data_IF_121405325541
#
_entry.id   IF_121405325541
#
_cell.length_a   1.000
_cell.length_b   1.000
_cell.length_c   1.000
_cell.angle_alpha   90.00
_cell.angle_beta   90.00
_cell.angle_gamma   90.00
#
_symmetry.space_group_name_H-M   'P 1'
#
loop_
_entity.id
_entity.type
_entity.pdbx_description
1 polymer ?
#
# COMPACT_ATOMS: atom_id res chain seq x y z
N UNK A 1 -3.52 -25.27 9.52
CA UNK A 1 -3.85 -25.61 8.22
C UNK A 1 -2.58 -24.78 7.39
N UNK A 2 -1.85 -24.68 6.38
CA UNK A 2 -0.76 -24.70 5.61
C UNK A 2 -1.20 -24.45 4.25
N UNK A 3 -1.01 -23.79 3.46
CA UNK A 3 -0.67 -23.69 2.14
C UNK A 3 -0.02 -22.82 1.13
N UNK A 4 0.75 -23.73 0.64
CA UNK A 4 2.00 -23.21 0.19
C UNK A 4 1.83 -22.07 -1.13
N UNK A 5 2.64 -20.92 -1.27
CA UNK A 5 2.61 -20.34 -1.78
C UNK A 5 3.57 -20.28 -2.87
N UNK A 6 3.23 -19.90 -4.40
CA UNK A 6 4.54 -19.63 -5.46
C UNK A 6 4.76 -18.31 -5.89
N UNK A 7 6.10 -18.43 -5.99
CA UNK A 7 6.27 -17.07 -6.33
C UNK A 7 6.79 -16.43 -7.90
N UNK A 8 6.64 -15.29 -8.69
CA UNK A 8 6.55 -15.24 -9.39
C UNK A 8 7.68 -14.57 -9.71
N UNK A 9 8.69 -14.57 -10.85
CA UNK A 9 9.84 -13.32 -10.91
C UNK A 9 8.94 -12.18 -11.39
N UNK A 10 9.47 -10.96 -11.04
CA UNK A 10 9.04 -9.77 -11.78
C UNK A 10 9.27 -9.68 -13.33
N UNK A 11 8.51 -9.19 -13.71
CA UNK A 11 8.98 -8.71 -15.11
C UNK A 11 8.81 -7.27 -15.63
N UNK A 12 9.27 -6.75 -16.86
CA UNK A 12 9.42 -5.59 -16.94
C UNK A 12 8.52 -5.38 -17.14
N UNK A 13 6.99 -5.82 -17.57
CA UNK A 13 5.52 -5.19 -17.89
C UNK A 13 5.25 -4.76 -16.78
N UNK A 14 5.00 -5.80 -15.92
CA UNK A 14 4.74 -6.22 -14.42
C UNK A 14 4.92 -5.20 -13.77
N UNK A 15 6.35 -4.29 -13.28
CA UNK A 15 7.04 -3.19 -12.96
C UNK A 15 6.42 -2.53 -13.68
N UNK A 16 6.50 -1.77 -14.98
CA UNK A 16 5.89 -0.61 -15.37
C UNK A 16 4.52 -0.31 -15.11
N UNK A 17 3.91 -1.54 -15.03
CA UNK A 17 2.60 -1.50 -14.80
C UNK A 17 2.13 -1.34 -13.37
N UNK A 18 3.26 -2.19 -12.32
CA UNK A 18 2.40 -1.77 -10.93
C UNK A 18 2.11 -0.57 -10.09
N UNK A 19 1.28 0.07 -10.02
CA UNK A 19 1.24 1.17 -9.64
C UNK A 19 0.38 1.33 -7.95
N UNK A 20 0.48 2.04 -6.92
CA UNK A 20 -0.09 2.44 -5.72
C UNK A 20 -0.80 3.79 -5.87
N UNK A 21 -1.95 3.98 -5.98
CA UNK A 21 -1.86 5.18 -5.84
C UNK A 21 -3.40 5.44 -4.90
N UNK A 22 -3.23 6.91 -4.38
CA UNK A 22 -4.43 7.56 -3.50
C UNK A 22 -5.90 7.32 -4.29
N UNK A 23 -6.50 6.88 -3.44
CA UNK A 23 -8.25 7.14 -3.72
C UNK A 23 -8.81 7.79 -3.04
N UNK A 24 -9.17 9.18 -2.66
CA UNK A 24 -10.07 10.00 -2.11
C UNK A 24 -11.68 9.51 -2.64
N UNK A 25 -12.49 8.43 -2.20
CA UNK A 25 -13.68 8.05 -2.53
C UNK A 25 -14.97 9.01 -1.60
N UNK A 26 -15.25 10.05 -2.00
CA UNK A 26 -16.77 10.84 -1.50
C UNK A 26 -17.85 9.52 -1.60
N UNK A 27 -18.29 9.05 -0.24
CA UNK A 27 -19.48 8.37 -0.01
C UNK A 27 -20.67 9.61 -0.15
N UNK A 28 -21.04 9.22 -1.79
CA UNK A 28 -22.56 10.02 -1.69
C UNK A 28 -23.58 9.93 -1.70
N UNK A 29 -23.59 9.73 0.04
CA UNK A 29 -24.69 9.08 0.90
C UNK A 29 -25.88 10.78 0.49
N UNK A 30 -27.24 9.81 -0.40
CA UNK A 30 -28.08 10.81 -0.70
C UNK A 30 -28.91 10.04 -0.15
N UNK A 31 -29.10 10.39 1.61
CA UNK A 31 -30.38 10.39 1.98
C UNK A 31 -30.28 9.55 3.24
N UNK A 32 -30.05 9.76 5.05
CA UNK A 32 -30.46 9.65 5.58
C UNK A 32 -29.53 10.52 6.77
N UNK A 33 -30.18 11.02 7.62
CA UNK A 33 -29.62 11.75 8.89
C UNK A 33 -28.90 10.79 9.61
N UNK A 34 -27.97 10.75 9.96
CA UNK A 34 -26.88 10.84 11.20
C UNK A 34 -25.23 10.35 11.35
N UNK A 35 -24.52 11.41 11.54
CA UNK A 35 -23.46 11.73 12.35
C UNK A 35 -22.37 11.32 10.76
N UNK A 36 -21.59 12.60 11.02
CA UNK A 36 -20.27 13.32 10.34
C UNK A 36 -18.83 11.99 10.96
N UNK A 37 -18.25 11.66 9.70
CA UNK A 37 -16.27 11.36 10.12
C UNK A 37 -16.86 9.85 10.00
N UNK A 38 -17.15 8.90 8.96
CA UNK A 38 -16.12 7.93 8.55
C UNK A 38 -16.00 8.17 7.12
N UNK A 39 -14.52 8.61 7.06
CA UNK A 39 -13.81 8.37 5.60
C UNK A 39 -13.27 7.24 5.62
N UNK A 40 -13.74 6.36 5.25
CA UNK A 40 -13.12 5.10 5.00
C UNK A 40 -11.84 5.22 4.09
N UNK A 41 -10.49 4.59 4.77
CA UNK A 41 -9.31 4.63 4.22
C UNK A 41 -9.38 4.17 2.35
N UNK A 42 -9.32 4.40 1.56
CA UNK A 42 -9.86 3.76 0.24
C UNK A 42 -8.15 3.65 -0.56
N UNK A 43 -6.81 3.30 -0.37
CA UNK A 43 -5.93 2.99 -1.18
C UNK A 43 -6.20 2.32 -2.40
N UNK A 44 -6.09 2.50 -4.09
CA UNK A 44 -6.23 1.75 -4.81
C UNK A 44 -5.00 1.38 -5.37
N UNK A 45 -4.88 -0.29 -5.10
CA UNK A 45 -4.13 -0.81 -5.69
C UNK A 45 -3.98 -1.65 -7.04
N UNK A 46 -2.89 -1.80 -7.70
CA UNK A 46 -2.75 -2.59 -8.46
C UNK A 46 -1.85 -3.35 -8.31
N UNK A 47 -2.31 -4.93 -8.82
CA UNK A 47 -1.22 -6.14 -8.42
C UNK A 47 -0.31 -6.72 -9.41
N UNK A 48 -0.23 -6.11 -10.71
CA UNK A 48 1.18 -5.91 -11.44
C UNK A 48 1.95 -5.94 -10.63
N UNK A 49 2.69 -5.59 -9.58
CA UNK A 49 3.53 -5.68 -8.21
C UNK A 49 3.42 -7.46 -7.55
N UNK A 50 2.63 -8.43 -7.79
CA UNK A 50 2.14 -9.26 -6.73
C UNK A 50 3.08 -10.09 -7.45
N UNK A 51 4.02 -10.79 -6.49
CA UNK A 51 4.88 -11.83 -6.93
C UNK A 51 4.28 -13.35 -5.96
N UNK A 52 3.31 -13.45 -5.54
CA UNK A 52 2.81 -14.71 -4.17
C UNK A 52 1.05 -14.52 -4.46
N UNK A 53 0.99 -15.97 -5.03
CA UNK A 53 -0.04 -16.81 -5.17
C UNK A 53 0.07 -17.96 -4.69
N UNK A 54 -1.44 -18.41 -4.25
CA UNK A 54 -1.80 -20.03 -4.31
C UNK A 54 -2.64 -20.41 -5.02
N UNK A 55 -3.28 -21.59 -4.86
CA UNK A 55 -4.18 -22.11 -5.46
C UNK A 55 -5.37 -22.59 -4.24
N UNK A 56 -6.18 -22.00 -4.97
CA UNK A 56 -8.04 -22.40 -4.10
C UNK A 56 -8.75 -22.97 -5.46
N UNK A 57 -9.74 -23.38 -4.95
CA UNK A 57 -10.75 -24.24 -5.40
C UNK A 57 -12.27 -23.59 -5.12
N UNK A 58 -13.45 -23.78 -6.22
CA UNK A 58 -14.42 -23.04 -6.14
C UNK A 58 -15.50 -24.38 -6.98
N UNK A 59 -16.38 -24.92 -6.03
CA UNK A 59 -17.60 -25.15 -6.76
C UNK A 59 -17.49 -26.73 -6.10
N UNK A 60 -18.38 -27.75 -6.76
CA UNK A 60 -18.40 -29.38 -6.86
C UNK A 60 -19.08 -29.83 -8.25
N UNK A 61 -18.35 -30.29 -8.92
CA UNK A 61 -16.92 -31.19 -8.88
C UNK A 61 -15.88 -29.35 -8.72
N UNK A 62 -14.52 -29.79 -7.59
CA UNK A 62 -13.68 -28.66 -7.81
C UNK A 62 -13.06 -27.79 -9.37
N UNK A 63 -13.22 -26.44 -9.30
CA UNK A 63 -12.87 -25.65 -10.49
C UNK A 63 -11.39 -24.83 -9.74
N UNK A 64 -10.44 -24.88 -10.37
CA UNK A 64 -9.03 -24.56 -9.80
C UNK A 64 -8.59 -23.29 -10.36
N UNK A 65 -8.20 -22.05 -9.17
CA UNK A 65 -7.98 -20.80 -9.58
C UNK A 65 -6.63 -20.51 -8.45
N UNK A 66 -5.60 -20.11 -9.27
CA UNK A 66 -4.60 -18.96 -8.64
C UNK A 66 -4.88 -18.13 -8.23
N UNK A 67 -5.08 -17.52 -7.18
CA UNK A 67 -5.14 -16.46 -6.03
C UNK A 67 -4.13 -15.57 -5.49
N UNK A 68 -3.85 -14.21 -5.47
CA UNK A 68 -3.54 -13.57 -4.71
C UNK A 68 -4.26 -13.88 -3.27
N UNK A 69 -3.70 -13.85 -1.76
CA UNK A 69 -3.80 -13.77 -0.60
C UNK A 69 -3.42 -12.32 -0.17
N UNK A 70 -4.44 -11.55 0.09
CA UNK A 70 -4.56 -9.90 -0.05
C UNK A 70 -5.21 -9.82 1.43
N UNK A 71 -4.02 -9.25 2.28
CA UNK A 71 -4.47 -8.51 3.68
C UNK A 71 -5.59 -7.24 3.43
N UNK A 72 -4.88 -6.41 2.36
CA UNK A 72 -5.61 -4.88 2.17
C UNK A 72 -6.38 -5.06 0.83
N UNK A 73 -7.08 -6.23 0.73
CA UNK A 73 -8.22 -6.07 0.57
C UNK A 73 -9.63 -7.32 1.52
N UNK A 74 -10.37 -7.77 0.91
CA UNK A 74 -12.08 -7.83 1.80
C UNK A 74 -12.66 -9.16 0.60
N UNK A 75 -12.64 -8.73 -0.48
CA UNK A 75 -13.60 -9.73 -1.53
C UNK A 75 -12.43 -10.97 -1.83
N UNK A 76 -13.05 -12.12 -2.10
CA UNK A 76 -13.20 -13.07 -2.72
C UNK A 76 -13.55 -12.47 -4.47
N UNK A 77 -12.81 -12.94 -5.67
CA UNK A 77 -13.58 -12.62 -6.73
C UNK A 77 -12.17 -13.45 -7.90
N UNK A 78 -12.80 -13.71 -9.06
CA UNK A 78 -12.66 -14.45 -9.55
C UNK A 78 -13.59 -14.43 -10.91
N UNK A 79 -12.74 -14.84 -12.40
CA UNK A 79 -13.03 -14.47 -14.01
C UNK A 79 -14.32 -15.55 -13.87
N UNK A 80 -15.82 -14.85 -14.73
CA UNK A 80 -16.96 -15.56 -14.67
C UNK A 80 -16.71 -16.41 -15.70
N UNK A 81 -17.20 -17.18 -16.24
CA UNK A 81 -17.73 -17.93 -18.05
C UNK A 81 -18.67 -17.23 -18.38
N UNK A 82 -19.02 -15.77 -17.58
CA UNK A 82 -20.16 -14.86 -18.40
C UNK A 82 -19.52 -13.71 -18.78
N UNK A 83 -17.77 -13.74 -18.67
CA UNK A 83 -16.85 -12.72 -19.13
C UNK A 83 -16.50 -13.07 -20.62
N UNK A 84 -17.69 -12.28 -21.54
CA UNK A 84 -17.39 -12.73 -22.99
C UNK A 84 -16.59 -11.74 -23.36
N UNK A 85 -16.75 -10.38 -23.37
CA UNK A 85 -15.94 -9.34 -24.11
C UNK A 85 -15.01 -8.54 -23.41
N UNK A 86 -14.21 -9.09 -22.38
CA UNK A 86 -12.81 -9.03 -21.81
C UNK A 86 -11.87 -9.49 -22.11
N UNK A 87 -10.99 -9.25 -23.04
CA UNK A 87 -9.84 -10.02 -23.68
C UNK A 87 -9.00 -10.74 -22.69
N UNK A 88 -8.44 -10.21 -21.14
CA UNK A 88 -8.29 -10.73 -20.37
C UNK A 88 -8.77 -11.58 -20.14
N UNK A 89 -10.16 -12.29 -19.14
CA UNK A 89 -11.08 -13.69 -18.70
C UNK A 89 -10.48 -14.61 -20.33
N UNK A 90 -9.91 -14.43 -20.89
CA UNK A 90 -9.58 -15.58 -22.32
C UNK A 90 -8.31 -15.93 -21.93
N UNK A 91 -7.15 -15.44 -21.14
CA UNK A 91 -6.26 -15.97 -20.97
C UNK A 91 -6.05 -16.43 -19.46
N UNK A 92 -7.20 -16.14 -18.61
CA UNK A 92 -7.21 -16.69 -17.25
C UNK A 92 -8.66 -18.13 -16.81
N UNK A 93 -8.28 -18.85 -16.02
CA UNK A 93 -8.99 -19.59 -15.23
C UNK A 93 -10.42 -19.13 -15.24
N UNK A 94 -11.91 -19.33 -15.24
CA UNK A 94 -12.84 -19.12 -15.43
C UNK A 94 -13.84 -19.89 -14.73
N UNK A 95 -14.43 -19.57 -13.58
CA UNK A 95 -15.89 -20.00 -12.74
C UNK A 95 -17.16 -20.49 -13.76
N UNK A 96 -17.67 -21.37 -13.89
CA UNK A 96 -18.43 -22.20 -14.36
C UNK A 96 -19.57 -22.55 -13.34
N UNK A 97 -21.01 -22.00 -13.17
CA UNK A 97 -21.93 -22.62 -11.99
C UNK A 97 -22.46 -23.44 -12.67
N UNK A 98 -23.05 -23.36 -13.71
CA UNK A 98 -23.60 -23.86 -14.44
C UNK A 98 -22.79 -26.07 -13.79
N UNK A 99 -21.75 -26.02 -13.72
CA UNK A 99 -21.32 -27.39 -13.64
C UNK A 99 -20.88 -27.72 -12.59
N UNK A 100 -21.18 -26.38 -11.37
CA UNK A 100 -21.11 -26.87 -9.60
C UNK A 100 -22.40 -27.41 -9.46
N UNK A 101 -22.71 -27.94 -8.47
CA UNK A 101 -23.77 -28.42 -7.85
C UNK A 101 -23.99 -28.26 -6.89
N UNK A 102 -22.91 -27.03 -6.10
CA UNK A 102 -22.94 -26.72 -4.98
C UNK A 102 -23.05 -24.78 -5.13
N UNK A 103 -23.72 -24.36 -6.13
CA UNK A 103 -23.72 -23.00 -6.55
C UNK A 103 -25.09 -22.73 -6.14
N UNK A 104 -25.12 -21.67 -5.18
CA UNK A 104 -26.43 -20.85 -5.08
C UNK A 104 -26.75 -19.47 -6.01
N UNK A 105 -27.16 -18.85 -6.55
CA UNK A 105 -27.05 -17.67 -7.35
C UNK A 105 -28.09 -16.96 -6.27
N UNK A 106 -26.67 -15.45 -6.39
CA UNK A 106 -27.24 -13.97 -5.52
C UNK A 106 -28.03 -13.38 -6.87
N UNK A 107 -26.55 -13.25 -7.30
CA UNK A 107 -27.28 -12.22 -8.95
C UNK A 107 -26.96 -10.71 -8.56
N UNK A 108 -26.24 -10.37 -7.42
CA UNK A 108 -26.24 -8.59 -6.76
C UNK A 108 -25.37 -8.33 -7.88
N UNK A 109 -25.16 -7.53 -8.46
CA UNK A 109 -24.12 -6.17 -8.85
C UNK A 109 -23.21 -5.91 -8.13
N UNK A 110 -21.97 -6.00 -8.33
CA UNK A 110 -20.97 -5.38 -7.67
C UNK A 110 -19.98 -4.30 -9.00
N UNK A 111 -19.34 -3.68 -7.87
CA UNK A 111 -18.10 -3.13 -8.65
C UNK A 111 -17.15 -2.18 -7.91
N UNK A 112 -15.64 -3.35 -8.19
CA UNK A 112 -14.79 -3.43 -6.91
C UNK A 112 -14.01 -2.16 -7.56
N UNK A 113 -13.59 -1.11 -6.92
CA UNK A 113 -12.62 -0.82 -7.65
C UNK A 113 -10.55 -1.59 -7.69
N UNK A 114 -10.29 -1.06 -8.36
CA UNK A 114 -9.18 -1.65 -8.87
C UNK A 114 -7.93 -0.09 -9.53
N UNK A 115 -7.06 -0.10 -9.21
CA UNK A 115 -6.17 0.81 -9.58
C UNK A 115 -6.77 1.95 -10.44
N UNK A 116 -6.55 2.27 -11.07
CA UNK A 116 -7.33 3.57 -11.79
C UNK A 116 -8.90 3.24 -12.64
N UNK A 117 -9.32 2.16 -12.28
CA UNK A 117 -10.66 2.10 -12.94
C UNK A 117 -11.04 0.52 -11.51
N UNK A 118 -12.10 -0.15 -12.13
CA UNK A 118 -12.64 -1.33 -11.67
C UNK A 118 -13.02 -2.26 -12.34
N UNK A 119 -13.23 -3.64 -11.64
CA UNK A 119 -13.78 -4.40 -11.93
C UNK A 119 -15.26 -4.40 -11.79
N UNK A 120 -16.03 -5.51 -12.67
CA UNK A 120 -17.55 -5.16 -12.44
C UNK A 120 -17.77 -6.87 -12.81
N UNK A 121 -19.08 -7.02 -12.10
CA UNK A 121 -19.50 -8.77 -11.64
C UNK A 121 -20.55 -8.82 -11.38
N UNK A 122 -21.05 -9.61 -10.79
CA UNK A 122 -22.04 -9.84 -8.99
C UNK A 122 -21.72 -11.03 -8.47
N UNK A 123 -22.20 -11.00 -7.36
CA UNK A 123 -22.41 -11.81 -6.06
C UNK A 123 -22.86 -13.06 -6.59
N UNK A 124 -22.19 -14.29 -6.61
CA UNK A 124 -22.27 -15.77 -6.31
C UNK A 124 -21.81 -16.23 -4.91
N UNK A 125 -22.73 -17.98 -4.69
CA UNK A 125 -22.08 -18.27 -3.59
C UNK A 125 -21.58 -19.56 -3.85
N UNK A 126 -20.83 -20.30 -3.33
CA UNK A 126 -20.48 -21.76 -3.94
C UNK A 126 -19.20 -22.35 -2.50
N UNK A 127 -19.28 -23.23 -2.33
CA UNK A 127 -18.39 -23.75 -1.27
C UNK A 127 -16.56 -23.68 -2.20
N UNK A 128 -15.82 -23.31 -1.33
CA UNK A 128 -14.24 -22.97 -1.69
C UNK A 128 -13.47 -23.29 -0.49
N UNK A 129 -12.97 -24.60 -1.68
CA UNK A 129 -11.45 -24.89 -0.93
C UNK A 129 -9.92 -24.50 -0.86
N UNK A 130 -9.70 -23.80 0.71
CA UNK A 130 -8.40 -23.57 0.59
C UNK A 130 -7.19 -24.75 1.03
N UNK A 131 -6.38 -25.00 0.63
CA UNK A 131 -5.50 -26.10 0.92
C UNK A 131 -6.70 -27.31 1.63
N UNK A 132 -6.42 -27.69 2.67
CA UNK A 132 -7.42 -29.20 3.11
C UNK A 132 -9.01 -29.12 3.21
N UNK A 133 -9.01 -27.82 3.46
CA UNK A 133 -10.40 -27.44 4.29
C UNK A 133 -11.35 -27.03 2.89
N UNK A 134 -12.53 -27.05 3.15
CA UNK A 134 -13.69 -26.65 2.93
C UNK A 134 -14.62 -25.86 2.99
N UNK A 135 -14.38 -24.43 2.45
CA UNK A 135 -15.06 -23.18 3.04
C UNK A 135 -16.73 -23.46 2.84
N UNK A 136 -18.02 -23.76 3.07
CA UNK A 136 -18.98 -23.96 2.53
C UNK A 136 -19.64 -22.28 2.25
N UNK A 137 -21.07 -21.88 1.20
CA UNK A 137 -21.69 -20.87 1.32
C UNK A 137 -20.84 -19.74 1.37
N UNK A 138 -19.88 -20.02 1.04
CA UNK A 138 -18.93 -18.69 0.86
C UNK A 138 -19.60 -17.79 -0.59
N UNK A 139 -19.18 -16.60 -0.09
CA UNK A 139 -19.95 -15.71 -1.26
C UNK A 139 -18.70 -14.68 -1.88
N UNK A 140 -18.87 -14.81 -3.02
CA UNK A 140 -17.61 -14.22 -3.80
C UNK A 140 -18.45 -13.72 -5.29
N UNK A 141 -17.47 -12.68 -6.19
CA UNK A 141 -17.73 -11.74 -6.90
C UNK A 141 -17.44 -12.81 -8.21
N UNK A 142 -18.21 -12.98 -9.12
CA UNK A 142 -18.03 -13.42 -10.33
C UNK A 142 -17.88 -11.70 -11.28
N UNK A 143 -16.45 -11.91 -12.26
CA UNK A 143 -16.04 -11.11 -12.82
C UNK A 143 -16.42 -10.96 -13.88
N UNK A 144 -17.60 -10.18 -14.77
CA UNK A 144 -17.74 -9.96 -16.10
C UNK A 144 -17.27 -9.43 -17.23
N UNK A 145 -16.44 -7.92 -16.44
CA UNK A 145 -15.67 -6.99 -17.21
C UNK A 145 -15.04 -6.42 -16.07
N UNK A 146 -13.69 -6.69 -16.67
CA UNK A 146 -12.54 -5.37 -16.20
C UNK A 146 -12.08 -4.59 -16.41
N UNK A 147 -12.42 -3.71 -15.47
CA UNK A 147 -11.55 -2.06 -16.21
C UNK A 147 -10.55 -1.57 -17.16
N UNK A 148 -9.70 -2.92 -16.91
CA UNK A 148 -8.55 -2.25 -17.48
C UNK A 148 -7.56 -3.42 -18.31
N UNK A 149 -7.62 -3.51 -20.03
CA UNK A 149 -6.66 -4.37 -20.52
C UNK A 149 -4.85 -5.20 -19.81
N UNK A 150 -4.73 -4.13 -18.68
CA UNK A 150 -3.87 -4.49 -17.82
C UNK A 150 -3.88 -5.96 -17.20
N UNK A 151 -5.34 -6.29 -16.60
CA UNK A 151 -5.21 -7.24 -16.10
C UNK A 151 -5.38 -8.80 -16.58
N UNK A 152 -5.21 -8.48 -18.16
CA UNK A 152 -4.74 -9.53 -18.81
C UNK A 152 -3.70 -10.02 -18.21
N UNK A 153 -2.51 -9.53 -18.15
CA UNK A 153 -1.17 -10.08 -17.95
C UNK A 153 -0.46 -10.18 -16.76
N UNK A 154 -1.89 -10.34 -15.74
CA UNK A 154 -1.36 -10.96 -14.65
C UNK A 154 -0.83 -12.62 -14.87
N UNK A 155 -0.53 -13.14 -13.76
CA UNK A 155 -0.16 -14.55 -13.55
C UNK A 155 -1.51 -15.44 -13.10
N UNK A 156 -2.15 -14.71 -12.10
CA UNK A 156 -3.33 -15.21 -11.54
C UNK A 156 -4.26 -15.11 -11.75
N UNK A 157 -5.21 -15.44 -11.84
CA UNK A 157 -6.87 -15.51 -12.04
C UNK A 157 -7.74 -14.52 -11.19
N UNK A 158 -7.34 -14.78 -9.68
CA UNK A 158 -8.20 -13.90 -9.05
C UNK A 158 -7.77 -13.52 -7.36
N UNK A 159 -8.23 -12.73 -6.89
CA UNK A 159 -7.89 -12.32 -5.43
C UNK A 159 -9.06 -12.89 -4.01
N UNK A 160 -8.05 -13.25 -3.46
CA UNK A 160 -9.29 -13.70 -2.07
C UNK A 160 -8.12 -13.09 -0.95
N UNK A 161 -9.33 -12.07 -0.66
CA UNK A 161 -9.21 -10.84 0.37
C UNK A 161 -8.92 -11.70 1.83
N UNK A 162 -8.36 -11.31 2.75
CA UNK A 162 -7.99 -11.03 4.15
C UNK A 162 -8.09 -10.76 4.94
N UNK A 163 -8.92 -9.09 4.65
CA UNK A 163 -9.31 -7.81 5.49
C UNK A 163 -10.57 -8.32 5.84
N UNK A 164 -10.93 -7.06 6.79
CA UNK A 164 -11.99 -7.05 7.68
C UNK A 164 -13.31 -7.00 6.91
N UNK A 165 -14.29 -7.25 6.91
CA UNK A 165 -16.04 -7.47 6.42
C UNK A 165 -15.85 -6.06 6.08
N UNK A 166 -15.69 -5.34 7.04
CA UNK A 166 -16.16 -3.64 7.05
C UNK A 166 -15.85 -2.96 5.64
N UNK A 167 -14.48 -3.71 4.84
CA UNK A 167 -14.25 -2.98 3.62
C UNK A 167 -15.00 -3.50 2.60
N UNK A 168 -15.27 -4.82 3.19
CA UNK A 168 -15.89 -5.91 1.77
C UNK A 168 -16.84 -4.75 1.02
N UNK A 169 -16.42 -4.73 -0.55
CA UNK A 169 -17.56 -4.45 -1.26
C UNK A 169 -19.23 -5.30 -1.35
N UNK A 170 -19.97 -4.64 -1.08
CA UNK A 170 -21.23 -5.88 -0.71
C UNK A 170 -21.93 -5.91 0.87
N UNK A 171 -20.56 -5.49 1.64
CA UNK A 171 -20.33 -6.29 3.08
C UNK A 171 -20.62 -7.73 3.41
N UNK A 172 -19.95 -8.18 2.14
CA UNK A 172 -20.15 -10.04 1.99
C UNK A 172 -18.94 -10.17 2.99
N UNK A 173 -19.25 -11.11 3.67
CA UNK A 173 -18.48 -12.08 4.58
C UNK A 173 -17.49 -12.78 4.11
N UNK A 174 -16.13 -12.44 4.32
CA UNK A 174 -14.53 -12.80 3.74
C UNK A 174 -14.34 -14.42 4.23
N UNK A 175 -13.51 -14.98 3.45
CA UNK A 175 -13.31 -16.30 3.37
C UNK A 175 -12.92 -16.50 4.84
N UNK A 176 -11.96 -15.85 4.98
CA UNK A 176 -10.96 -15.98 6.37
C UNK A 176 -12.75 -16.04 8.14
N UNK A 177 -13.45 -15.07 7.77
CA UNK A 177 -14.44 -14.91 8.76
C UNK A 177 -15.40 -16.38 8.80
N UNK A 178 -15.47 -16.92 7.29
CA UNK A 178 -16.07 -18.32 7.35
C UNK A 178 -15.46 -19.19 7.87
N UNK A 179 -13.93 -19.03 7.24
CA UNK A 179 -13.22 -20.32 8.12
C UNK A 179 -13.34 -20.12 9.27
N UNK A 180 -13.30 -18.84 9.87
CA UNK A 180 -13.69 -18.87 11.60
C UNK A 180 -14.89 -19.68 12.08
N UNK A 181 -15.97 -19.14 11.64
CA UNK A 181 -17.10 -19.29 12.14
C UNK A 181 -17.87 -20.87 12.00
N UNK A 182 -17.52 -21.28 10.86
CA UNK A 182 -17.32 -22.84 10.56
C UNK A 182 -16.98 -23.77 11.25
N UNK A 183 -15.08 -23.25 12.03
CA UNK A 183 -15.18 -24.10 12.94
C UNK A 183 -13.74 -24.51 12.46
N UNK A 184 -13.16 -24.19 11.83
CA UNK A 184 -12.14 -24.51 10.75
C UNK A 184 -10.65 -23.89 11.56
N UNK A 185 -11.25 -23.10 11.89
CA UNK A 185 -9.65 -22.83 12.64
C UNK A 185 -9.58 -22.65 14.32
N UNK A 186 -8.58 -22.85 14.36
CA UNK A 186 -8.35 -23.16 16.43
C UNK A 186 -7.95 -22.04 17.01
N UNK A 187 -6.94 -21.37 16.63
CA UNK A 187 -6.59 -19.97 17.31
C UNK A 187 -7.12 -18.46 16.01
N UNK A 188 -7.59 -17.74 16.14
CA UNK A 188 -8.10 -16.75 15.27
C UNK A 188 -6.67 -16.09 14.82
N UNK A 189 -5.51 -16.87 14.28
CA UNK A 189 -4.62 -16.30 13.61
C UNK A 189 -4.22 -16.70 12.42
N UNK A 190 -3.58 -15.73 11.14
CA UNK A 190 -2.93 -16.49 10.26
C UNK A 190 -1.54 -15.95 10.40
N UNK A 191 -0.18 -16.64 9.55
CA UNK A 191 1.04 -15.92 9.45
C UNK A 191 1.18 -16.45 8.19
N UNK A 192 2.24 -15.20 7.79
CA UNK A 192 2.73 -15.14 6.24
C UNK A 192 4.30 -15.43 6.42
N UNK A 193 4.97 -16.39 5.44
CA UNK A 193 6.86 -16.50 5.29
C UNK A 193 6.71 -16.09 3.92
N UNK A 194 7.39 -15.21 3.14
CA UNK A 194 8.05 -15.30 1.96
C UNK A 194 8.60 -15.14 1.34
N UNK A 195 9.47 -16.48 0.94
CA UNK A 195 10.63 -16.35 0.60
C UNK A 195 10.87 -15.42 -0.72
N UNK A 196 12.23 -15.02 -0.24
CA UNK A 196 13.31 -13.88 -1.02
C UNK A 196 14.06 -14.89 -2.11
N UNK A 197 14.59 -15.77 -1.66
CA UNK A 197 15.19 -16.85 -2.67
C UNK A 197 14.08 -16.96 -4.05
N UNK A 198 14.37 -16.30 -4.91
CA UNK A 198 14.18 -16.70 -6.56
C UNK A 198 14.43 -18.08 -7.17
N UNK A 199 15.33 -19.10 -6.50
CA UNK A 199 16.16 -20.44 -7.01
C UNK A 199 14.99 -21.33 -6.21
N UNK A 200 14.16 -21.31 -5.15
CA UNK A 200 13.60 -22.61 -4.35
C UNK A 200 12.17 -22.41 -4.92
N UNK A 201 11.86 -23.24 -5.09
CA UNK A 201 10.41 -23.81 -5.66
C UNK A 201 9.06 -23.31 -5.01
N UNK A 202 9.50 -23.31 -3.59
CA UNK A 202 8.33 -22.54 -2.37
C UNK A 202 8.42 -21.42 -2.49
N UNK A 203 7.78 -20.94 -2.92
CA UNK A 203 7.43 -19.32 -2.86
C UNK A 203 7.12 -18.18 -1.30
N UNK A 204 6.58 -19.48 -1.13
CA UNK A 204 6.05 -18.87 0.53
C UNK A 204 5.28 -20.04 1.39
N UNK A 205 4.98 -19.45 2.26
CA UNK A 205 3.45 -20.57 2.97
C UNK A 205 2.77 -19.31 3.85
N UNK A 206 1.63 -19.28 3.54
CA UNK A 206 0.02 -18.99 4.28
C UNK A 206 0.03 -20.40 5.51
N UNK A 207 -0.32 -19.87 6.84
CA UNK A 207 -0.59 -21.02 7.65
C UNK A 207 -1.49 -20.01 8.50
N UNK A 208 -3.10 -21.10 8.02
CA UNK A 208 -3.79 -20.20 8.61
C UNK A 208 -4.44 -21.44 10.50
N UNK A 209 -4.53 -20.49 11.35
CA UNK A 209 -5.01 -21.18 12.40
C UNK A 209 -3.70 -21.26 13.22
N UNK A 210 -2.42 -21.04 13.14
CA UNK A 210 -1.08 -20.89 13.57
C UNK A 210 0.12 -20.49 13.12
N UNK A 211 1.50 -20.39 13.66
CA UNK A 211 2.36 -20.42 12.64
C UNK A 211 3.56 -21.64 12.78
N UNK A 212 4.89 -21.29 11.76
CA UNK A 212 5.61 -22.59 11.48
C UNK A 212 6.85 -21.39 11.98
N UNK A 213 6.95 -22.31 13.39
CA UNK A 213 8.68 -22.06 14.08
C UNK A 213 9.86 -22.19 12.86
N UNK A 214 10.08 -22.86 11.77
CA UNK A 214 10.80 -22.80 10.91
C UNK A 214 11.42 -21.79 9.60
N UNK A 215 9.87 -20.82 9.95
CA UNK A 215 9.97 -19.58 9.23
C UNK A 215 10.64 -17.99 9.50
N UNK A 216 10.85 -18.15 10.60
CA UNK A 216 11.39 -16.91 11.85
C UNK A 216 11.96 -17.10 12.75
N UNK A 217 13.18 -16.14 13.10
CA UNK A 217 13.90 -15.97 14.30
C UNK A 217 13.65 -15.23 15.68
N UNK A 218 13.97 -15.51 16.32
CA UNK A 218 13.97 -14.72 17.57
C UNK A 218 12.04 -14.86 17.47
N UNK A 219 11.69 -13.61 18.61
CA UNK A 219 10.80 -13.42 18.80
C UNK A 219 9.59 -12.38 18.41
N UNK A 220 8.54 -12.44 18.05
CA UNK A 220 7.67 -11.33 17.46
C UNK A 220 7.52 -10.46 17.84
N UNK A 221 7.80 -9.07 17.51
CA UNK A 221 7.35 -8.13 18.47
C UNK A 221 5.44 -7.75 17.67
N UNK A 222 5.05 -7.56 18.53
CA UNK A 222 3.55 -7.25 18.90
C UNK A 222 2.92 -5.55 18.59
N UNK A 223 2.45 -5.13 17.47
CA UNK A 223 2.02 -3.92 18.11
C UNK A 223 0.34 -3.99 17.61
N UNK A 224 -0.11 -3.23 18.27
CA UNK A 224 -2.15 -3.19 18.17
C UNK A 224 -2.40 -2.72 16.87
N UNK A 225 -3.75 -2.88 16.10
CA UNK A 225 -3.86 -2.42 14.93
C UNK A 225 -4.82 -0.69 15.85
N UNK A 226 -4.22 0.37 14.54
CA UNK A 226 -4.53 1.46 15.33
C UNK A 226 -6.04 1.67 15.05
N UNK A 227 -6.66 1.25 13.52
CA UNK A 227 -7.79 1.09 13.08
C UNK A 227 -8.12 -0.25 12.35
N UNK A 228 -9.59 -0.76 13.65
CA UNK A 228 -10.25 -1.50 12.54
C UNK A 228 -10.82 -1.36 11.17
N UNK A 229 -10.33 -2.39 10.45
CA UNK A 229 -10.79 -1.70 8.99
C UNK A 229 -10.06 -2.60 8.12
N UNK A 230 -8.94 -2.11 8.23
CA UNK A 230 -7.51 -2.55 7.90
C UNK A 230 -6.76 -3.20 8.92
N UNK A 231 -5.52 -3.75 8.19
CA UNK A 231 -4.20 -4.37 9.11
C UNK A 231 -3.68 -3.09 9.32
N UNK A 232 -3.54 -2.17 9.58
CA UNK A 232 -3.57 -0.45 10.14
C UNK A 232 -2.55 -0.82 11.30
N UNK A 233 -1.61 -0.23 11.49
CA UNK A 233 -0.25 -0.06 12.71
C UNK A 233 0.03 1.21 12.48
N UNK A 234 0.13 1.88 14.19
CA UNK A 234 1.43 3.17 14.08
C UNK A 234 3.02 2.49 13.84
N UNK A 235 3.29 3.82 12.78
CA UNK A 235 4.72 3.56 12.54
C UNK A 235 5.62 4.89 13.21
N UNK A 236 6.60 4.38 13.47
CA UNK A 236 7.14 5.62 14.20
C UNK A 236 8.47 5.96 13.45
N UNK A 237 9.45 6.67 13.47
CA UNK A 237 10.80 7.06 12.73
C UNK A 237 11.28 6.02 11.03
N UNK A 238 11.31 6.83 10.33
CA UNK A 238 11.96 6.21 8.71
C UNK A 238 13.46 6.29 8.90
N UNK A 239 14.15 5.95 9.21
CA UNK A 239 15.70 6.47 9.13
C UNK A 239 16.33 5.78 7.69
N UNK A 240 17.10 6.57 7.36
CA UNK A 240 18.05 6.24 6.00
C UNK A 240 19.56 6.26 6.69
N UNK A 241 19.73 4.47 6.88
CA UNK A 241 21.42 4.15 7.69
C UNK A 241 20.67 4.64 9.35
N UNK A 242 21.15 5.57 9.81
CA UNK A 242 21.09 6.37 11.56
C UNK A 242 20.61 7.39 11.53
N UNK A 243 19.85 8.20 9.67
CA UNK A 243 19.43 9.41 9.77
C UNK A 243 17.99 9.69 9.80
N UNK A 244 17.01 10.48 10.60
CA UNK A 244 15.17 10.61 10.58
C UNK A 244 15.31 10.64 9.17
N UNK A 245 14.20 10.76 8.38
CA UNK A 245 13.21 11.39 7.60
C UNK A 245 12.24 12.60 7.64
N UNK A 246 12.47 12.41 9.19
CA UNK A 246 11.77 14.23 9.98
C UNK A 246 10.19 13.35 9.69
N UNK A 247 9.72 13.27 8.86
CA UNK A 247 7.99 12.98 8.59
C UNK A 247 7.40 12.21 9.55
N UNK A 248 7.98 11.22 10.03
CA UNK A 248 7.17 10.30 11.15
C UNK A 248 7.78 9.90 12.12
N UNK A 249 8.66 11.42 12.76
CA UNK A 249 9.25 11.48 14.43
C UNK A 249 7.65 11.15 15.09
N UNK A 250 6.60 12.40 14.74
CA UNK A 250 5.26 12.30 15.73
C UNK A 250 4.43 11.13 15.32
N UNK A 251 4.91 10.10 14.89
CA UNK A 251 4.16 9.10 14.20
C UNK A 251 3.24 8.95 12.69
N UNK A 252 3.39 7.90 12.16
CA UNK A 252 3.21 7.41 11.00
C UNK A 252 1.84 6.51 10.80
N UNK A 253 0.93 5.81 10.06
CA UNK A 253 0.42 4.94 9.64
C UNK A 253 1.16 4.09 8.95
N UNK A 254 1.06 2.52 8.87
CA UNK A 254 1.34 1.82 7.98
C UNK A 254 0.41 0.73 7.72
N UNK A 255 -0.13 0.30 6.77
CA UNK A 255 -1.29 -0.77 6.13
C UNK A 255 0.10 -2.18 5.75
N UNK A 256 -0.53 -2.97 6.61
CA UNK A 256 0.47 -4.22 6.23
C UNK A 256 -0.09 -5.11 5.03
N UNK A 257 0.66 -5.47 3.53
CA UNK A 257 -0.28 -5.66 2.65
C UNK A 257 0.74 -6.47 1.82
N UNK A 258 0.16 -8.01 1.77
CA UNK A 258 0.67 -9.35 1.19
C UNK A 258 0.21 -9.00 -0.26
N UNK A 259 -1.10 -8.16 -0.85
CA UNK A 259 -1.35 -8.24 -2.02
C UNK A 259 -0.28 -6.98 -3.32
N UNK A 260 0.55 -6.49 -2.65
CA UNK A 260 1.43 -5.34 -3.28
C UNK A 260 2.83 -5.27 -2.91
N UNK A 261 3.50 -5.57 -3.58
CA UNK A 261 5.18 -6.26 -3.73
C UNK A 261 5.92 -4.51 -2.71
N UNK A 262 5.93 -3.47 -3.47
CA UNK A 262 6.25 -2.43 -3.48
C UNK A 262 5.87 -1.50 -2.00
N UNK A 263 7.09 -1.10 -1.68
CA UNK A 263 6.56 -0.23 -0.23
C UNK A 263 6.22 1.43 -0.55
N UNK A 264 5.03 1.56 -0.48
CA UNK A 264 4.35 2.91 -0.79
C UNK A 264 4.74 3.82 0.45
N UNK A 265 4.78 5.39 0.45
CA UNK A 265 5.09 6.20 1.58
C UNK A 265 5.16 7.45 0.90
N UNK A 266 5.01 8.47 1.63
CA UNK A 266 5.16 9.84 1.60
C UNK A 266 5.96 10.18 0.63
N UNK A 267 5.67 10.65 -0.07
CA UNK A 267 6.33 11.82 -1.44
C UNK A 267 8.03 12.24 -0.67
N UNK A 268 7.73 13.36 0.42
CA UNK A 268 8.81 14.08 0.92
C UNK A 268 10.05 12.75 1.78
N UNK A 269 9.65 11.61 1.76
CA UNK A 269 10.42 10.58 2.50
C UNK A 269 10.88 9.66 1.09
N UNK A 270 9.81 9.33 0.58
CA UNK A 270 10.19 8.51 -0.55
C UNK A 270 11.98 9.89 -2.12
N UNK A 271 11.30 10.77 -1.96
CA UNK A 271 12.37 11.43 -2.83
C UNK A 271 13.79 11.46 -1.45
N UNK A 272 13.65 11.06 -0.76
CA UNK A 272 14.99 11.15 0.09
C UNK A 272 15.83 9.88 0.00
N UNK A 273 14.91 8.94 0.04
CA UNK A 273 15.44 7.31 -0.34
C UNK A 273 15.79 7.31 -1.73
N UNK A 274 15.10 7.98 -2.84
CA UNK A 274 15.73 8.24 -4.23
C UNK A 274 16.77 9.00 -4.24
N UNK A 275 17.21 10.13 -3.57
CA UNK A 275 18.50 10.78 -3.61
C UNK A 275 19.36 9.52 -2.84
N UNK A 276 19.19 9.06 -1.97
CA UNK A 276 20.37 8.22 -1.04
C UNK A 276 21.16 7.12 -1.80
N UNK A 277 19.72 6.35 -2.32
CA UNK A 277 20.20 5.03 -3.21
C UNK A 277 20.38 5.50 -4.67
N UNK A 278 20.43 6.68 -5.13
CA UNK A 278 21.46 7.29 -6.51
C UNK A 278 20.21 6.64 -7.38
N UNK A 279 18.64 6.62 -7.17
CA UNK A 279 17.68 6.33 -7.97
C UNK A 279 17.29 7.55 -9.30
N UNK A 280 16.49 6.80 -10.32
CA UNK A 280 16.44 7.53 -11.27
C UNK A 280 15.28 8.74 -11.21
N UNK A 281 14.62 9.84 -10.69
CA UNK A 281 13.89 11.02 -10.49
C UNK A 281 13.45 11.86 -11.79
N UNK A 282 12.59 12.44 -11.24
CA UNK A 282 12.32 13.23 -12.95
C UNK A 282 13.02 14.94 -12.12
N UNK A 283 13.15 15.52 -12.59
CA UNK A 283 13.26 17.53 -12.30
C UNK A 283 12.35 17.88 -12.43
N UNK A 284 11.39 18.24 -11.30
CA UNK A 284 10.90 19.25 -11.21
C UNK A 284 11.28 21.13 -10.92
N UNK A 285 10.82 21.34 -11.97
CA UNK A 285 10.79 23.06 -11.80
C UNK A 285 10.68 24.07 -11.36
N UNK A 286 9.23 23.23 -10.90
CA UNK A 286 8.64 24.14 -10.07
C UNK A 286 9.32 24.14 -8.34
N UNK A 287 9.57 23.03 -8.02
CA UNK A 287 9.94 22.56 -6.94
C UNK A 287 11.94 23.28 -7.09
N UNK A 288 12.51 23.15 -7.79
CA UNK A 288 14.08 23.82 -7.75
C UNK A 288 13.30 25.68 -8.10
N UNK A 289 12.36 26.21 -8.52
CA UNK A 289 12.17 27.74 -8.60
C UNK A 289 11.68 28.17 -6.89
N UNK A 290 11.05 27.21 -6.47
CA UNK A 290 11.08 27.58 -4.70
C UNK A 290 12.39 27.51 -3.90
N UNK A 291 13.20 26.60 -4.73
CA UNK A 291 14.46 26.54 -3.58
C UNK A 291 15.27 27.72 -4.05
N UNK A 292 15.08 28.24 -5.24
CA UNK A 292 15.89 29.41 -5.85
C UNK A 292 15.48 30.81 -5.51
N UNK A 293 14.49 31.09 -5.38
CA UNK A 293 13.07 32.10 -5.37
C UNK A 293 13.48 32.30 -3.47
N UNK A 294 12.91 31.05 -2.79
CA UNK A 294 12.45 31.54 -1.26
C UNK A 294 13.21 30.77 -0.61
N UNK A 295 14.10 29.92 -0.66
CA UNK A 295 14.83 29.48 0.19
C UNK A 295 16.09 29.81 1.03
N UNK A 296 16.48 30.93 0.17
CA UNK A 296 17.07 31.78 1.89
C UNK A 296 16.04 31.96 2.93
N UNK A 297 15.15 32.82 2.33
CA UNK A 297 13.70 32.88 3.27
C UNK A 297 13.15 31.68 3.75
N UNK A 298 13.23 30.99 3.62
CA UNK A 298 12.51 29.35 4.75
C UNK A 298 13.83 29.00 5.57
N UNK A 299 15.29 28.93 4.86
CA UNK A 299 16.55 28.99 5.35
C UNK A 299 16.54 29.97 6.77
N UNK A 300 16.35 31.27 6.81
CA UNK A 300 16.21 32.06 7.71
C UNK A 300 15.49 32.19 8.79
N UNK A 301 14.14 32.23 8.49
CA UNK A 301 12.84 31.39 9.20
C UNK A 301 12.97 30.41 9.64
N UNK A 302 13.02 29.22 9.52
CA UNK A 302 13.36 28.35 10.33
C UNK A 302 14.75 28.48 11.17
N UNK A 303 15.75 28.90 11.32
CA UNK A 303 16.78 29.33 11.72
C UNK A 303 16.42 30.68 13.37
N UNK A 304 15.49 31.16 12.88
CA UNK A 304 15.07 32.26 14.32
C UNK A 304 13.79 31.72 14.67
N UNK A 305 13.45 30.53 14.26
CA UNK A 305 12.38 29.33 15.60
C UNK A 305 11.04 30.15 15.13
N UNK A 306 11.05 30.25 13.97
CA UNK A 306 9.71 30.12 13.06
C UNK A 306 9.07 28.73 13.30
N UNK A 307 7.09 28.64 13.34
CA UNK A 307 6.94 27.88 13.57
C UNK A 307 6.74 27.02 11.79
N UNK A 308 7.49 25.85 11.93
CA UNK A 308 7.49 24.83 10.37
C UNK A 308 6.25 25.16 9.73
N UNK A 309 5.13 24.69 10.40
CA UNK A 309 3.97 24.44 10.14
C UNK A 309 3.33 25.82 8.93
N UNK A 310 3.39 26.90 9.59
CA UNK A 310 3.10 28.28 9.19
C UNK A 310 3.93 28.63 8.25
N UNK A 311 4.55 28.41 8.07
CA UNK A 311 6.16 29.14 6.92
C UNK A 311 5.69 29.28 5.82
N UNK A 312 5.30 28.21 5.20
CA UNK A 312 4.70 28.39 3.84
C UNK A 312 3.63 29.40 3.25
N UNK A 313 2.60 30.07 4.54
CA UNK A 313 1.31 30.67 4.74
C UNK A 313 2.44 32.11 4.78
N UNK A 314 3.45 32.44 5.58
CA UNK A 314 3.78 33.40 5.71
C UNK A 314 4.74 33.78 4.98
N UNK A 315 5.26 33.43 3.86
CA UNK A 315 5.87 33.41 2.49
C UNK A 315 4.95 33.34 1.43
N UNK A 316 3.48 33.46 2.18
CA UNK A 316 2.75 33.55 0.73
C UNK A 316 2.68 32.40 -0.37
N UNK A 317 3.55 31.24 -0.20
CA UNK A 317 2.78 30.08 -1.03
C UNK A 317 1.86 28.96 -0.70
N UNK A 318 0.83 28.87 0.55
CA UNK A 318 0.05 28.58 0.76
C UNK A 318 -1.42 29.60 1.31
N UNK A 319 -2.25 29.02 1.31
CA UNK A 319 -3.87 29.92 2.03
C UNK A 319 -3.92 29.69 3.03
N UNK A 320 -4.90 30.74 4.21
CA UNK A 320 -4.93 30.09 5.47
C UNK A 320 -6.35 29.33 5.39
N UNK A 321 -7.06 29.54 4.15
CA UNK A 321 -8.48 28.42 4.12
C UNK A 321 -7.52 26.99 3.95
N UNK A 322 -6.58 26.90 3.39
CA UNK A 322 -6.02 25.66 3.45
C UNK A 322 -5.05 25.07 4.69
N UNK A 323 -5.03 25.54 6.00
CA UNK A 323 -4.60 25.14 7.32
C UNK A 323 -5.61 25.30 8.22
N UNK A 324 -6.94 25.55 7.97
CA UNK A 324 -7.95 25.35 9.33
C UNK A 324 -8.38 24.21 9.18
N UNK A 325 -8.40 23.01 8.68
CA UNK A 325 -8.64 21.43 8.93
C UNK A 325 -7.88 21.37 10.64
N UNK A 326 -7.05 21.69 10.80
CA UNK A 326 -6.20 21.29 12.24
C UNK A 326 -6.93 21.81 13.59
N UNK A 327 -8.01 22.64 13.81
CA UNK A 327 -8.12 22.94 14.96
C UNK A 327 -9.46 23.56 15.05
N UNK A 328 -10.35 22.72 15.87
CA UNK A 328 -11.89 23.30 15.72
C UNK A 328 -12.16 23.98 17.10
N UNK A 329 -13.15 25.04 16.68
CA UNK A 329 -13.74 25.86 17.35
C UNK A 329 -13.19 27.36 18.22
N UNK A 330 -13.02 28.28 17.05
CA UNK A 330 -13.82 29.32 17.96
C UNK A 330 -14.64 30.27 16.38
N UNK A 331 -16.00 30.43 16.75
CA UNK A 331 -16.95 31.23 16.50
C UNK A 331 -16.22 32.75 16.25
N UNK A 332 -15.84 33.32 14.88
CA UNK A 332 -15.99 34.65 14.64
C UNK A 332 -17.04 35.32 13.75
N UNK A 333 -18.48 35.72 14.31
CA UNK A 333 -19.36 36.28 13.96
C UNK A 333 -19.21 37.24 12.44
N UNK A 334 -19.88 37.38 11.42
CA UNK A 334 -19.66 38.44 10.36
C UNK A 334 -18.36 37.93 9.69
N UNK A 335 -18.80 37.84 7.98
CA UNK A 335 -19.82 38.24 7.04
C UNK A 335 -20.55 37.02 5.92
N UNK A 336 -22.09 36.89 5.70
CA UNK A 336 -22.74 36.01 5.14
C UNK A 336 -21.67 36.69 3.28
N UNK A 337 -21.42 34.99 2.73
CA UNK A 337 -22.06 35.63 1.05
C UNK A 337 -22.04 33.80 0.69
N UNK A 338 -22.70 33.13 0.33
CA UNK A 338 -22.66 32.15 -0.51
C UNK A 338 -21.33 31.20 -0.90
N UNK A 339 -22.24 29.80 -0.07
CA UNK A 339 -21.40 28.68 -0.01
C UNK A 339 -21.55 27.96 -0.93
N UNK A 340 -20.79 27.45 -1.98
CA UNK A 340 -20.62 26.84 -3.15
C UNK A 340 -19.05 26.21 -2.46
N UNK A 341 -18.48 25.85 -1.74
CA UNK A 341 -17.22 24.69 -1.47
C UNK A 341 -17.03 23.66 -2.03
N UNK A 342 -16.44 23.61 -3.21
CA UNK A 342 -15.84 22.48 -3.81
C UNK A 342 -14.40 22.69 -2.42
N UNK A 343 -14.18 21.46 -2.16
CA UNK A 343 -12.55 21.30 -0.96
C UNK A 343 -11.86 21.75 -2.10
N UNK A 344 -10.89 22.26 -2.01
CA UNK A 344 -9.56 22.82 -3.17
C UNK A 344 -8.43 22.17 -3.06
N UNK A 345 -8.01 21.01 -4.16
CA UNK A 345 -6.90 20.91 -4.01
C UNK A 345 -5.86 21.43 -3.20
N UNK A 346 -5.09 21.32 -2.77
CA UNK A 346 -3.59 21.96 -2.31
C UNK A 346 -3.10 22.70 -3.49
N UNK A 347 -2.32 24.33 -3.81
CA UNK A 347 -1.79 24.63 -4.93
C UNK A 347 -0.46 23.60 -4.76
N UNK A 348 0.14 22.98 -6.02
CA UNK A 348 1.44 22.48 -5.91
C UNK A 348 2.71 23.29 -5.15
N UNK A 349 2.09 24.66 -5.15
CA UNK A 349 3.55 25.26 -5.06
C UNK A 349 3.34 25.02 -3.50
N UNK A 350 2.19 25.30 -2.48
CA UNK A 350 2.02 24.93 -1.69
C UNK A 350 2.90 23.23 -1.19
N UNK A 351 2.67 22.45 -1.76
CA UNK A 351 2.72 20.79 -1.79
C UNK A 351 4.62 20.94 -1.70
N UNK A 352 4.79 21.45 -2.45
CA UNK A 352 6.58 22.23 -2.73
C UNK A 352 7.10 22.50 -1.46
N UNK A 353 6.75 23.99 -0.82
CA UNK A 353 7.27 24.16 0.16
C UNK A 353 6.97 23.98 0.99
N UNK A 354 6.24 22.79 1.47
CA UNK A 354 6.00 22.12 2.47
C UNK A 354 6.99 21.14 2.49
N UNK A 355 7.30 20.33 1.72
CA UNK A 355 8.61 19.28 1.68
C UNK A 355 9.79 19.80 1.57
N UNK A 356 9.82 21.47 0.81
CA UNK A 356 11.43 22.09 1.23
C UNK A 356 11.55 22.03 2.44
N UNK A 357 10.21 22.76 3.29
CA UNK A 357 10.93 23.25 4.83
C UNK A 357 10.95 22.13 5.51
N UNK A 358 9.93 20.55 5.36
CA UNK A 358 10.65 19.18 6.11
C UNK A 358 12.03 19.40 5.50
N UNK A 359 12.31 19.46 4.38
CA UNK A 359 13.61 18.85 4.07
C UNK A 359 14.93 19.58 4.85
N UNK A 360 15.10 20.84 4.64
CA UNK A 360 15.70 22.26 5.43
C UNK A 360 15.46 21.46 6.79
N UNK A 361 14.62 21.17 7.46
CA UNK A 361 14.73 20.73 8.82
C UNK A 361 15.49 19.42 8.73
N UNK A 362 15.29 18.24 8.55
CA UNK A 362 16.09 17.19 8.59
C UNK A 362 16.83 17.68 8.25
N UNK A 363 17.99 18.58 6.92
CA UNK A 363 19.18 18.68 7.08
C UNK A 363 20.10 19.46 7.60
N UNK A 364 19.26 20.35 8.53
CA UNK A 364 19.81 21.16 9.96
C UNK A 364 19.87 20.61 10.78
N UNK A 365 19.50 19.32 11.23
CA UNK A 365 20.34 18.38 11.94
C UNK A 365 21.56 17.65 11.80
N UNK A 366 21.85 18.06 10.36
CA UNK A 366 23.48 17.12 9.79
C UNK A 366 24.15 18.07 9.27
N UNK A 367 23.95 19.38 9.31
CA UNK A 367 24.87 20.58 8.69
C UNK A 367 24.42 21.82 9.19
N UNK A 368 24.83 22.74 9.85
CA UNK A 368 24.20 23.98 9.73
C UNK A 368 24.84 25.12 8.47
N UNK A 369 25.51 24.58 7.43
CA UNK A 369 25.89 25.35 6.34
C UNK A 369 25.09 25.50 5.21
N UNK A 370 24.54 26.96 5.20
CA UNK A 370 23.19 27.67 4.74
C UNK A 370 23.34 26.97 3.30
N UNK A 371 24.79 26.79 2.35
CA UNK A 371 24.76 26.46 0.81
C UNK A 371 24.62 24.99 1.30
N UNK A 372 25.36 24.01 1.74
CA UNK A 372 25.19 22.91 1.94
C UNK A 372 23.76 22.07 2.11
N UNK A 373 22.76 22.59 2.65
CA UNK A 373 21.47 22.50 3.03
C UNK A 373 20.87 22.36 1.57
N UNK A 374 20.96 24.23 1.21
CA UNK A 374 20.05 24.31 0.18
C UNK A 374 20.38 23.26 -1.60
N UNK A 375 21.76 23.19 -1.17
CA UNK A 375 22.24 22.66 -2.72
C UNK A 375 21.77 21.20 -2.46
N UNK A 376 21.73 20.46 -1.44
CA UNK A 376 20.86 19.02 -0.91
C UNK A 376 19.20 18.99 -1.02
N UNK A 377 18.56 20.21 -1.01
CA UNK A 377 17.41 20.01 -1.25
C UNK A 377 16.78 20.58 -2.97
N UNK A 378 18.13 21.34 -3.41
CA UNK A 378 17.86 21.60 -4.61
C UNK A 378 18.30 20.13 -5.67
N UNK A 379 19.19 19.34 -4.90
CA UNK A 379 19.48 17.72 -5.80
C UNK A 379 17.90 17.18 -5.31
N UNK A 380 17.41 17.06 -4.34
CA UNK A 380 16.15 16.51 -4.00
C UNK A 380 15.20 16.74 -5.39
N UNK A 381 15.12 18.24 -5.69
CA UNK A 381 14.27 18.43 -6.61
C UNK A 381 14.82 17.81 -7.83
N UNK A 382 15.37 16.94 -8.16
CA UNK A 382 15.77 16.28 -9.37
C UNK A 382 15.19 14.54 -8.94
N UNK A 383 15.53 14.06 -7.55
CA UNK A 383 15.33 12.93 -7.29
C UNK A 383 13.48 12.71 -6.86
N UNK A 384 12.75 13.54 -7.42
CA UNK A 384 11.42 13.67 -7.28
C UNK A 384 10.89 12.43 -8.09
N UNK A 385 9.68 11.22 -7.22
CA UNK A 385 9.66 10.18 -7.59
C UNK A 385 8.60 10.20 -8.75
N UNK A 386 8.92 9.62 -9.67
CA UNK A 386 8.18 9.52 -11.57
C UNK A 386 7.15 9.10 -11.39
N UNK A 387 5.92 9.90 -11.45
CA UNK A 387 4.38 9.56 -11.88
C UNK A 387 3.67 9.28 -12.74
N UNK A 388 3.71 7.30 -12.91
CA UNK A 388 3.76 6.62 -12.04
C UNK A 388 4.24 5.28 -12.14
N UNK A 389 6.08 5.21 -12.30
CA UNK A 389 6.95 4.24 -12.80
C UNK A 389 7.77 4.36 -11.69
N UNK A 390 8.20 2.77 -11.95
CA UNK A 390 9.50 2.60 -10.52
C UNK A 390 10.70 3.64 -11.22
N UNK A 391 11.79 4.19 -10.16
CA UNK A 391 13.07 4.35 -10.30
C UNK A 391 13.48 3.38 -10.89
N UNK A 392 14.95 3.28 -11.62
CA UNK A 392 15.88 3.20 -12.16
C UNK A 392 17.34 2.89 -11.59
N UNK A 393 17.40 2.18 -11.40
CA UNK A 393 18.97 2.12 -9.99
C UNK A 393 20.10 1.43 -10.66
N UNK A 394 21.45 2.17 -10.64
CA UNK A 394 22.81 1.54 -11.22
C UNK A 394 22.58 -0.16 -10.21
N UNK A 395 22.43 -1.16 -11.24
CA UNK A 395 22.67 -2.31 -10.27
C UNK A 395 24.61 -2.47 -9.63
N UNK A 396 25.29 -1.82 -9.91
CA UNK A 396 26.16 -1.71 -9.74
C UNK A 396 26.44 -1.03 -8.24
N UNK A 397 25.95 0.23 -7.83
CA UNK A 397 25.56 0.47 -6.42
C UNK A 397 25.42 -0.04 -5.39
N UNK A 398 24.74 -1.21 -6.17
CA UNK A 398 23.54 -2.09 -4.40
C UNK A 398 24.46 -2.00 -2.85
N UNK A 399 25.40 -1.69 -3.06
CA UNK A 399 26.28 -2.46 -2.10
C UNK A 399 27.15 -1.47 -1.28
N UNK A 400 26.43 0.04 -2.12
CA UNK A 400 27.14 1.07 -1.45
C UNK A 400 25.71 1.65 -0.35
N UNK A 401 24.69 1.24 -0.44
CA UNK A 401 23.37 1.77 -0.48
C UNK A 401 22.89 1.87 0.97
N UNK A 402 22.20 2.77 1.52
CA UNK A 402 22.12 2.83 3.00
C UNK A 402 20.92 1.92 3.43
N UNK A 403 20.91 0.93 4.66
CA UNK A 403 19.54 0.07 5.10
C UNK A 403 18.87 1.54 5.42
N UNK A 404 17.35 0.96 4.91
CA UNK A 404 16.47 2.01 5.47
C UNK A 404 15.91 1.14 6.59
N UNK A 405 15.51 1.83 7.59
CA UNK A 405 15.47 1.23 8.95
C UNK A 405 13.40 2.08 9.48
N UNK A 406 12.49 1.02 9.37
CA UNK A 406 11.22 1.35 10.19
C UNK A 406 11.25 1.16 12.07
N UNK A 407 10.54 2.35 12.03
CA UNK A 407 10.48 2.04 13.74
C UNK A 407 8.92 1.90 14.16
N UNK A 408 9.02 0.24 14.46
CA UNK A 408 7.63 -0.09 14.69
C UNK A 408 7.39 -0.92 16.28
N UNK A 409 6.38 -0.45 17.08
CA UNK A 409 6.35 -0.87 18.56
C UNK A 409 7.38 -0.42 18.74
N UNK A 410 8.54 0.90 18.93
CA UNK A 410 9.74 1.08 19.43
C UNK A 410 10.75 0.10 19.19
N UNK A 411 10.75 -0.84 18.15
CA UNK A 411 11.71 -1.60 17.92
C UNK A 411 12.27 -1.18 16.31
N UNK A 412 13.79 -1.43 15.93
CA UNK A 412 14.00 -0.86 14.41
C UNK A 412 13.90 -2.07 13.53
N UNK A 413 13.41 -2.21 12.66
CA UNK A 413 13.27 -2.96 11.25
C UNK A 413 13.56 -2.70 10.25
N UNK A 414 15.02 -3.05 9.85
CA UNK A 414 15.91 -2.64 9.10
C UNK A 414 15.92 -3.76 7.79
N UNK A 415 15.72 -3.17 6.45
CA UNK A 415 15.86 -3.76 5.10
C UNK A 415 16.93 -3.13 4.77
N UNK A 416 17.73 -4.33 3.98
CA UNK A 416 18.97 -4.22 3.41
C UNK A 416 18.55 -3.65 1.81
N UNK A 417 19.87 -3.32 0.91
CA UNK A 417 19.73 -2.70 -0.30
C UNK A 417 19.55 -3.97 -0.80
N UNK A 418 20.13 -5.10 -0.96
CA UNK A 418 19.27 -6.37 -1.44
C UNK A 418 18.29 -7.07 -1.11
N UNK A 419 17.40 -6.12 -0.43
CA UNK A 419 15.86 -7.07 0.12
C UNK A 419 15.05 -5.63 -0.78
N UNK A 420 15.39 -4.10 -1.04
CA UNK A 420 14.53 -3.28 -1.41
C UNK A 420 14.88 -2.83 -2.78
N UNK A 421 15.90 -3.43 -3.36
CA UNK A 421 16.18 -3.58 -4.94
C UNK A 421 15.67 -4.78 -5.61
N UNK A 422 14.38 -4.30 -6.36
CA UNK A 422 13.85 -5.66 -7.44
C UNK A 422 14.96 -5.36 -8.30
N UNK A 423 15.75 -6.59 -8.81
CA UNK A 423 16.42 -7.13 -9.93
C UNK A 423 15.38 -7.94 -11.15
N UNK A 424 15.43 -7.29 -12.37
CA UNK A 424 14.77 -7.45 -13.65
C UNK A 424 15.55 -8.33 -14.54
N UNK A 425 16.09 -9.54 -15.10
CA UNK A 425 16.66 -9.86 -16.12
C UNK A 425 15.81 -9.73 -17.86
N UNK A 426 16.57 -8.92 -18.51
CA UNK A 426 15.82 -8.75 -19.93
C UNK A 426 16.50 -8.98 -20.93
N UNK A 427 16.79 -10.26 -21.48
CA UNK A 427 17.34 -11.02 -22.50
C UNK A 427 18.59 -11.65 -21.47
N UNK A 428 19.78 -10.83 -22.13
CA UNK A 428 21.52 -10.35 -21.32
C UNK A 428 21.73 -9.69 -20.03
N UNK A 429 20.56 -8.86 -20.17
CA UNK A 429 20.98 -7.43 -19.20
C UNK A 429 20.21 -7.85 -17.63
N UNK A 430 20.70 -7.08 -16.87
CA UNK A 430 20.27 -6.92 -15.49
C UNK A 430 19.57 -5.34 -15.09
N UNK A 431 18.32 -5.36 -15.25
CA UNK A 431 18.04 -4.01 -14.90
C UNK A 431 17.38 -3.95 -13.50
N UNK A 432 17.80 -2.79 -12.61
CA UNK A 432 17.64 -2.60 -11.17
C UNK A 432 16.76 -1.77 -10.98
N UNK A 433 15.44 -1.88 -10.26
CA UNK A 433 14.92 -0.62 -9.86
C UNK A 433 14.62 -0.60 -7.88
N UNK A 434 13.95 0.30 -8.13
CA UNK A 434 13.79 0.55 -6.53
C UNK A 434 12.75 0.30 -5.86
N UNK A 435 12.58 -0.28 -4.82
CA UNK A 435 10.97 -0.79 -4.25
C UNK A 435 10.52 -0.23 -3.30
N UNK A 436 10.44 1.55 -3.75
CA UNK A 436 10.02 2.51 -3.07
C UNK A 436 9.27 3.15 -4.06
N UNK A 437 7.86 3.45 -4.10
CA UNK A 437 6.90 4.41 -4.67
C UNK A 437 6.34 5.09 -3.99
N UNK A 438 6.03 6.47 -4.31
CA UNK A 438 5.06 7.46 -3.47
C UNK A 438 3.51 7.88 -3.63
N UNK A 439 3.01 7.62 -2.97
CA UNK A 439 1.64 8.31 -2.46
C UNK A 439 1.54 8.97 -1.03
N UNK A 440 0.98 9.95 -1.41
CA UNK A 440 0.54 11.15 -0.66
C UNK A 440 -1.07 10.68 0.01
N UNK A 441 -1.56 10.71 0.81
CA UNK A 441 -2.39 10.54 1.56
C UNK A 441 -2.92 11.86 2.28
N UNK A 442 -3.75 12.58 2.58
CA UNK A 442 -4.35 14.24 3.01
C UNK A 442 -4.41 13.37 4.57
N UNK A 443 -4.56 14.55 5.62
CA UNK A 443 -4.94 14.31 6.88
C UNK A 443 -6.42 14.35 6.47
N UNK A 444 -7.61 13.37 7.30
CA UNK A 444 -6.97 12.97 9.09
C UNK A 444 -6.05 11.68 8.77
N UNK A 445 -6.00 10.91 7.00
CA UNK A 445 -5.64 9.52 7.22
C UNK A 445 -4.09 9.58 6.64
N UNK A 446 -3.61 10.18 5.93
CA UNK A 446 -2.16 9.94 6.37
C UNK A 446 -1.07 11.38 7.53
N UNK A 447 -0.10 11.26 7.62
CA UNK A 447 0.77 10.51 6.34
C UNK A 447 1.02 8.93 6.83
N UNK A 448 1.05 7.97 5.79
CA UNK A 448 0.34 6.72 5.78
C UNK A 448 1.63 6.06 4.24
N UNK A 449 1.86 4.59 4.77
CA UNK A 449 2.45 3.85 4.77
C UNK A 449 1.85 2.52 3.67
N UNK A 450 2.57 1.71 3.29
CA UNK A 450 2.06 0.62 2.58
C UNK A 450 3.19 -0.46 2.51
N UNK A 451 2.97 -1.32 3.94
CA UNK A 451 4.04 -2.30 3.63
C UNK A 451 3.90 -3.68 2.40
N UNK A 452 4.51 -3.45 1.93
CA UNK A 452 4.11 -4.39 0.89
C UNK A 452 5.41 -5.72 0.93
N UNK A 453 5.16 -6.82 -0.16
CA UNK A 453 5.70 -7.93 0.07
C UNK A 453 7.92 -8.05 0.42
N UNK A 454 8.05 -7.06 -0.05
CA UNK A 454 9.16 -6.25 0.16
C UNK A 454 9.42 -6.19 1.76
N UNK A 455 8.70 -5.93 2.82
CA UNK A 455 9.00 -5.55 4.32
C UNK A 455 8.43 -6.86 4.40
N UNK A 456 7.44 -8.24 4.24
CA UNK A 456 6.87 -8.64 4.21
C UNK A 456 7.97 -10.57 4.13
N UNK A 457 9.04 -10.18 3.20
CA UNK A 457 9.90 -10.34 2.92
C UNK A 457 10.88 -10.97 4.30
N UNK A 458 11.05 -9.86 4.22
CA UNK A 458 12.60 -9.74 5.61
C UNK A 458 12.27 -10.08 6.63
N UNK A 459 10.63 -9.70 6.78
CA UNK A 459 10.08 -10.05 8.07
C UNK A 459 8.40 -11.15 8.04
N UNK A 460 8.87 -12.14 8.76
CA UNK A 460 7.28 -13.36 8.93
C UNK A 460 6.67 -12.38 9.93
N UNK A 461 5.57 -12.73 9.19
CA UNK A 461 3.99 -11.40 9.67
C UNK A 461 3.11 -12.32 10.19
N UNK A 462 2.73 -11.98 11.83
CA UNK A 462 1.34 -12.85 12.24
C UNK A 462 0.33 -12.03 11.80
N UNK A 463 -0.50 -12.08 11.72
CA UNK A 463 -2.32 -11.47 11.83
C UNK A 463 -3.12 -11.98 12.57
N UNK A 464 -2.91 -11.46 14.08
CA UNK A 464 -3.96 -11.88 14.92
C UNK A 464 -5.17 -11.06 15.31
N UNK A 465 -6.05 -11.51 14.78
CA UNK A 465 -7.65 -11.41 14.44
C UNK A 465 -8.08 -11.42 16.18
N UNK A 466 -8.22 -12.18 16.84
CA UNK A 466 -8.56 -12.34 18.16
C UNK A 466 -7.44 -11.29 18.55
N UNK A 467 -6.43 -10.48 19.04
CA UNK A 467 -6.16 -9.59 19.70
C UNK A 467 -5.97 -8.67 19.02
N UNK A 468 -6.54 -8.42 17.91
CA UNK A 468 -6.34 -6.92 16.90
C UNK A 468 -5.24 -6.39 16.46
N UNK A 469 -3.99 -7.15 16.47
CA UNK A 469 -2.61 -7.00 16.34
C UNK A 469 -1.53 -7.23 15.31
N UNK A 470 -0.79 -6.91 14.83
CA UNK A 470 0.53 -7.86 14.15
C UNK A 470 1.52 -8.01 14.72
N UNK A 471 1.95 -9.06 14.58
CA UNK A 471 3.79 -9.44 14.75
C UNK A 471 4.67 -9.69 13.88
N UNK A 472 6.00 -9.23 14.06
CA UNK A 472 6.92 -9.63 13.27
C UNK A 472 8.06 -10.35 13.74
N UNK A 473 8.82 -10.96 13.30
CA UNK A 473 9.83 -11.49 13.53
C UNK A 473 10.31 -11.77 12.46
N UNK A 474 12.12 -11.94 12.10
CA UNK A 474 13.14 -11.59 11.20
C UNK A 474 12.81 -13.50 10.85
N UNK A 475 12.56 -13.16 8.96
CA UNK A 475 12.28 -14.68 8.32
C UNK A 475 13.43 -15.15 8.06
N UNK A 476 13.04 -16.67 8.58
CA UNK A 476 14.51 -17.49 8.15
C UNK A 476 15.39 -17.68 6.77
#
# INVERSE_FOLDING_TARGET
MRVGLKRRNLDLQGLKAARIKEAVHHRDLRGVNETCCDEDIVYLKNYFGAQFFGEISIGSPPQYFNVVFDTGSSNLWVPSSKCIFSIACYFHAKYRSKISSTYTEIGTPCKIPYGQGSIYGFFSQDNVQVGDIIIKDQEFAEITREGSLALSALPFDGILGLGFQDTSVGKVTPVWYNMIEQGHICHKIFSLWLNQDPTEEMGGEIVFGGIDYRHFRGDHTYVPLSQKGYWLIDVGDILLANNSTGLCESGCTAIVDSGTSLIAGPTSVVTQINHAIGAEGYVSFECKNIVHNYGDSIWESLISGLNPDILCIDIGLCSLDEFYTIDDVIETVVHNQSWKGSRTRESPLCTFCNMIVLWIQVQLKQSNVKEKVLKYVDELCEKLPNPPGQSFINCNSIATMPHITFTIGNKSFSISPEQYILRVEEGCSTVCYGGFVAIDVPPPQGPFWVLGTIFLGAYHTVFDYDNLRIGFAEAA
#
